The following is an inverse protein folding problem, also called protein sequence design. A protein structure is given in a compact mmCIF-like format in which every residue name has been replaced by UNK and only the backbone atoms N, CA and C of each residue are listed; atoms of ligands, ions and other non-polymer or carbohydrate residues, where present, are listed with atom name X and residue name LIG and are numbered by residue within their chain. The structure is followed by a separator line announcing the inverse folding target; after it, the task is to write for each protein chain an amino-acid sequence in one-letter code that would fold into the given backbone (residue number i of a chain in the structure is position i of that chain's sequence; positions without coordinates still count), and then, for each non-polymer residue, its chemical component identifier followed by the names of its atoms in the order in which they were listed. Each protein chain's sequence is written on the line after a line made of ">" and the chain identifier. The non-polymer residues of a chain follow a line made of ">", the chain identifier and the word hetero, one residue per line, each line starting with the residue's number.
data_IF_280148366114
#
_entry.id   IF_280148366114
#
_cell.length_a   1.000
_cell.length_b   1.000
_cell.length_c   1.000
_cell.angle_alpha   90.00
_cell.angle_beta   90.00
_cell.angle_gamma   90.00
#
_symmetry.space_group_name_H-M   'P 1'
#
loop_
_entity.id
_entity.type
_entity.pdbx_description
1 polymer ?
#
# COMPACT_ATOMS: atom_id res chain seq x y z
N UNK A 1 -23.98 11.18 54.56
CA UNK A 1 -23.65 11.06 53.00
C UNK A 1 -24.70 10.25 52.03
N UNK A 2 -25.32 11.49 50.72
CA UNK A 2 -26.59 10.53 50.34
C UNK A 2 -25.99 9.57 49.64
N UNK A 3 -26.69 8.61 49.36
CA UNK A 3 -26.41 7.38 48.50
C UNK A 3 -26.00 7.57 47.09
N UNK A 4 -27.00 8.49 46.73
CA UNK A 4 -26.49 8.66 45.65
C UNK A 4 -25.29 9.63 44.95
N UNK A 5 -24.58 10.22 46.15
CA UNK A 5 -23.29 11.05 45.58
C UNK A 5 -22.28 9.62 45.39
N UNK A 6 -22.63 8.31 46.71
CA UNK A 6 -21.90 7.50 45.99
C UNK A 6 -21.87 6.23 45.00
N UNK A 7 -23.25 6.68 44.66
CA UNK A 7 -23.12 5.54 43.12
C UNK A 7 -22.65 6.87 41.90
N UNK A 8 -22.60 8.17 42.17
CA UNK A 8 -22.19 8.83 41.20
C UNK A 8 -20.65 8.68 40.81
N UNK A 9 -19.71 9.13 42.11
CA UNK A 9 -18.49 8.51 41.93
C UNK A 9 -18.18 7.17 41.56
N UNK A 10 -19.22 6.31 41.90
CA UNK A 10 -18.37 4.80 41.50
C UNK A 10 -18.41 4.95 39.95
N UNK A 11 -19.57 5.43 39.55
CA UNK A 11 -19.90 5.41 37.96
C UNK A 11 -19.07 6.32 37.09
N UNK A 12 -18.98 7.48 37.95
CA UNK A 12 -17.23 8.67 36.97
C UNK A 12 -15.85 7.52 37.53
N UNK A 13 -15.99 6.66 38.58
CA UNK A 13 -14.56 5.82 38.82
C UNK A 13 -14.32 4.73 37.47
N UNK A 14 -15.71 4.11 37.12
CA UNK A 14 -15.86 2.99 36.31
C UNK A 14 -15.29 4.04 34.57
N UNK A 15 -15.70 4.86 34.53
CA UNK A 15 -15.61 5.89 32.85
C UNK A 15 -14.30 6.20 33.33
N UNK A 16 -13.04 6.00 33.72
CA UNK A 16 -11.94 6.65 33.96
C UNK A 16 -11.17 5.29 33.50
N UNK A 17 -11.46 4.10 34.00
CA UNK A 17 -11.22 3.02 33.95
C UNK A 17 -11.31 2.10 32.08
N UNK A 18 -11.58 3.15 31.44
CA UNK A 18 -11.55 2.01 30.23
C UNK A 18 -10.28 2.53 29.26
N UNK A 19 -9.88 2.06 28.89
CA UNK A 19 -8.75 1.98 28.33
C UNK A 19 -8.73 2.96 27.46
N UNK A 20 -8.05 3.99 26.97
CA UNK A 20 -8.30 4.54 25.53
C UNK A 20 -8.24 3.45 24.24
N UNK A 21 -9.07 3.61 23.49
CA UNK A 21 -8.52 2.29 22.60
C UNK A 21 -6.83 3.41 21.59
N UNK A 22 -5.72 2.62 21.99
CA UNK A 22 -4.89 3.56 21.36
C UNK A 22 -4.38 2.72 19.88
N UNK A 23 -5.05 2.97 19.06
CA UNK A 23 -4.38 2.58 17.61
C UNK A 23 -3.52 3.11 16.73
N UNK A 24 -2.86 3.54 17.38
CA UNK A 24 -1.47 4.52 17.04
C UNK A 24 -0.60 3.49 16.33
N UNK A 25 -0.68 2.61 15.16
CA UNK A 25 0.23 2.14 14.13
C UNK A 25 1.93 2.94 14.74
N UNK A 26 2.53 2.66 14.42
CA UNK A 26 4.28 2.93 14.58
C UNK A 26 4.50 2.76 13.42
N UNK A 27 5.48 3.52 12.82
CA UNK A 27 6.23 3.46 11.26
C UNK A 27 6.32 1.93 10.94
N UNK A 28 6.64 1.43 11.81
CA UNK A 28 7.50 0.00 12.13
C UNK A 28 5.67 -0.97 11.73
N UNK A 29 4.71 -0.53 12.55
CA UNK A 29 3.46 -1.66 12.20
C UNK A 29 2.92 -1.25 10.84
N UNK A 30 3.69 0.18 9.95
CA UNK A 30 3.12 0.39 8.78
C UNK A 30 3.99 -0.45 7.56
N UNK A 31 5.05 -0.45 7.77
CA UNK A 31 5.97 -0.94 6.88
C UNK A 31 5.21 -2.80 6.89
N UNK A 32 5.21 -3.36 8.42
CA UNK A 32 5.22 -4.38 8.13
C UNK A 32 3.67 -5.05 7.95
N UNK A 33 2.54 -4.07 8.07
CA UNK A 33 0.90 -3.97 7.35
C UNK A 33 1.57 -3.94 5.91
N UNK A 34 2.47 -2.92 5.07
CA UNK A 34 2.64 -3.00 3.90
C UNK A 34 3.17 -4.63 3.30
N UNK A 35 4.07 -4.91 3.93
CA UNK A 35 4.81 -6.19 3.29
C UNK A 35 4.04 -7.36 3.43
N UNK A 36 3.26 -7.19 4.13
CA UNK A 36 2.00 -8.41 4.29
C UNK A 36 0.52 -8.32 3.41
N UNK A 37 0.34 -7.08 3.14
CA UNK A 37 -0.53 -6.75 2.11
C UNK A 37 0.06 -7.01 0.61
N UNK A 38 1.31 -6.58 0.50
CA UNK A 38 2.43 -6.85 -0.78
C UNK A 38 2.04 -8.53 -0.90
N UNK A 39 2.57 -9.17 -0.19
CA UNK A 39 2.51 -10.73 -0.07
C UNK A 39 0.72 -11.65 -0.11
N UNK A 40 0.21 -10.78 0.14
CA UNK A 40 -1.22 -11.22 0.06
C UNK A 40 -1.95 -10.94 -1.28
N UNK A 41 -1.38 -9.72 -1.73
CA UNK A 41 -1.65 -9.49 -3.21
C UNK A 41 -1.29 -10.34 -4.20
N UNK A 42 0.32 -10.54 -4.07
CA UNK A 42 1.08 -11.71 -4.95
C UNK A 42 0.20 -12.67 -5.11
N UNK A 43 0.31 -13.52 -4.06
CA UNK A 43 -0.26 -15.12 -3.87
C UNK A 43 -1.76 -14.85 -4.19
N UNK A 44 -3.07 -13.52 -4.05
CA UNK A 44 -4.10 -14.02 -4.30
C UNK A 44 -3.97 -13.77 -6.12
N UNK A 45 -3.37 -12.85 -6.88
CA UNK A 45 -3.21 -12.94 -8.02
C UNK A 45 -1.94 -13.56 -8.75
N UNK A 46 -1.89 -14.56 -8.35
CA UNK A 46 -0.89 -15.98 -8.59
C UNK A 46 0.48 -15.10 -9.39
N UNK A 47 1.24 -14.37 -8.82
CA UNK A 47 2.28 -13.38 -9.21
C UNK A 47 3.49 -14.25 -9.53
N UNK A 48 4.41 -14.18 -10.23
CA UNK A 48 5.58 -14.73 -9.98
C UNK A 48 6.45 -13.48 -10.09
N UNK A 49 7.20 -13.40 -9.11
CA UNK A 49 8.50 -12.70 -9.13
C UNK A 49 9.34 -12.73 -9.46
N UNK A 50 10.27 -12.18 -10.08
CA UNK A 50 11.70 -11.98 -10.39
C UNK A 50 12.75 -11.87 -10.04
N UNK A 51 13.66 -12.05 -9.34
CA UNK A 51 14.74 -11.52 -8.54
C UNK A 51 15.66 -10.56 -9.65
N UNK A 52 16.05 -11.30 -11.10
CA UNK A 52 16.93 -10.49 -11.84
C UNK A 52 15.61 -10.49 -13.06
N UNK A 53 16.10 -9.12 -14.19
CA UNK A 53 15.51 -8.35 -14.71
C UNK A 53 15.18 -9.74 -16.35
N UNK A 54 14.50 -9.69 -16.77
CA UNK A 54 14.33 -10.75 -18.21
C UNK A 54 15.38 -10.37 -18.57
N UNK A 55 16.39 -11.03 -19.57
CA UNK A 55 17.72 -10.34 -20.63
C UNK A 55 16.85 -10.39 -22.08
N UNK A 56 15.60 -10.88 -22.02
CA UNK A 56 14.93 -10.88 -23.32
C UNK A 56 14.17 -9.30 -23.41
N UNK A 57 13.75 -8.87 -22.06
CA UNK A 57 12.99 -7.27 -21.77
C UNK A 57 11.39 -7.81 -21.73
N UNK A 58 11.16 -9.34 -22.22
CA UNK A 58 9.80 -9.78 -21.95
C UNK A 58 9.60 -10.11 -20.59
N UNK A 59 7.93 -10.02 -20.37
CA UNK A 59 7.57 -10.61 -19.52
C UNK A 59 6.30 -11.35 -19.49
N UNK A 60 6.03 -12.17 -18.74
CA UNK A 60 4.95 -12.89 -19.21
C UNK A 60 3.49 -12.03 -17.98
N UNK A 61 2.23 -12.37 -18.48
CA UNK A 61 1.54 -11.49 -17.66
C UNK A 61 1.16 -11.72 -16.46
N UNK A 62 1.61 -12.11 -15.31
CA UNK A 62 1.61 -12.37 -14.38
C UNK A 62 3.19 -12.42 -13.52
N UNK A 63 4.43 -11.86 -14.57
CA UNK A 63 5.65 -11.87 -14.04
C UNK A 63 5.96 -10.41 -14.05
N UNK A 64 6.69 -10.52 -12.44
CA UNK A 64 6.42 -8.83 -11.94
C UNK A 64 8.26 -9.14 -11.29
N UNK A 65 9.15 -7.86 -12.21
CA UNK A 65 10.13 -7.72 -11.24
C UNK A 65 10.53 -6.56 -9.73
N UNK A 66 11.10 -6.71 -9.10
CA UNK A 66 11.56 -6.23 -8.04
C UNK A 66 12.39 -5.65 -7.96
N UNK A 67 12.39 -4.16 -8.37
CA UNK A 67 13.61 -3.33 -8.07
C UNK A 67 14.37 -3.25 -6.44
N UNK A 68 16.02 -3.84 -6.24
CA UNK A 68 16.28 -3.98 -5.39
C UNK A 68 16.77 -2.33 -4.79
N UNK A 69 16.63 -1.34 -5.74
CA UNK A 69 16.92 -0.29 -5.01
C UNK A 69 15.92 0.51 -4.80
N UNK A 70 14.90 0.14 -5.48
CA UNK A 70 13.43 1.08 -5.11
C UNK A 70 12.50 0.11 -4.29
N UNK A 71 12.45 -1.22 -4.05
CA UNK A 71 11.22 -1.81 -3.64
C UNK A 71 10.35 -2.09 -4.36
N UNK A 72 9.95 -1.37 -5.85
CA UNK A 72 8.57 -1.33 -6.59
C UNK A 72 9.11 -2.51 -7.73
N UNK A 73 7.42 -3.37 -7.52
CA UNK A 73 7.18 -4.21 -8.67
C UNK A 73 6.51 -3.76 -9.95
N UNK A 74 7.10 -3.97 -10.77
CA UNK A 74 6.54 -3.88 -12.42
C UNK A 74 6.67 -4.74 -13.54
N UNK A 75 5.79 -4.81 -14.25
CA UNK A 75 5.90 -5.46 -15.72
C UNK A 75 5.95 -4.63 -16.73
N UNK A 76 6.76 -4.76 -17.49
CA UNK A 76 6.88 -4.12 -18.94
C UNK A 76 6.27 -4.61 -19.84
N UNK A 77 4.74 -4.38 -20.16
CA UNK A 77 4.35 -5.19 -20.97
C UNK A 77 4.79 -4.44 -22.75
N UNK A 78 5.61 -3.13 -23.07
CA UNK A 78 5.75 -2.51 -24.10
C UNK A 78 7.18 -1.42 -23.62
N UNK A 79 8.04 -1.59 -24.37
CA UNK A 79 9.41 -0.44 -24.62
C UNK A 79 8.89 0.62 -25.45
N UNK A 80 7.91 0.36 -26.06
CA UNK A 80 7.50 1.60 -26.80
C UNK A 80 8.29 2.39 -27.60
N UNK A 81 8.41 3.80 -28.06
CA UNK A 81 9.57 4.12 -28.89
C UNK A 81 10.72 4.05 -28.32
N UNK A 82 11.73 3.02 -28.09
CA UNK A 82 13.65 3.71 -28.18
C UNK A 82 14.42 4.26 -29.25
N UNK A 83 13.88 5.10 -30.29
CA UNK A 83 14.61 5.63 -31.13
C UNK A 83 15.09 7.03 -30.42
N UNK A 84 14.25 7.37 -29.19
CA UNK A 84 14.15 8.90 -28.37
C UNK A 84 14.75 8.66 -27.02
N UNK A 85 15.31 9.00 -26.95
CA UNK A 85 16.08 9.02 -25.29
C UNK A 85 15.72 10.44 -24.28
N UNK A 86 15.01 9.94 -23.40
CA UNK A 86 15.13 10.92 -22.46
C UNK A 86 16.04 11.95 -22.06
N UNK A 87 15.55 13.70 -21.70
CA UNK A 87 16.42 13.94 -21.66
C UNK A 87 16.23 14.38 -19.85
N UNK A 88 17.48 14.84 -19.01
CA UNK A 88 17.02 15.38 -17.75
C UNK A 88 16.14 16.66 -17.44
N UNK A 89 14.98 16.68 -16.94
CA UNK A 89 14.02 17.74 -16.67
C UNK A 89 12.98 17.64 -18.04
N UNK A 90 13.41 16.59 -18.57
CA UNK A 90 12.07 16.62 -19.52
C UNK A 90 10.67 16.06 -18.78
N UNK A 91 9.51 16.95 -19.46
CA UNK A 91 7.89 16.85 -19.47
C UNK A 91 7.37 15.21 -19.48
N UNK A 92 7.31 14.51 -18.54
CA UNK A 92 6.76 13.56 -19.28
C UNK A 92 4.86 13.43 -18.74
N UNK A 93 3.99 13.05 -19.55
CA UNK A 93 2.94 13.04 -19.42
C UNK A 93 2.53 11.83 -19.26
N UNK A 94 1.80 11.32 -18.21
CA UNK A 94 1.44 9.91 -18.04
C UNK A 94 0.01 9.32 -17.67
N UNK A 95 -0.73 8.07 -18.34
CA UNK A 95 -1.97 7.89 -17.91
C UNK A 95 -1.86 6.77 -17.32
N UNK A 96 -2.64 6.49 -16.09
CA UNK A 96 -2.95 5.32 -15.02
C UNK A 96 -4.50 4.96 -14.91
N UNK A 97 -4.59 3.45 -15.02
CA UNK A 97 -6.11 3.00 -14.28
C UNK A 97 -5.92 2.30 -12.94
N UNK A 98 -7.02 2.14 -12.13
CA UNK A 98 -7.15 1.30 -11.17
C UNK A 98 -6.11 1.26 -10.28
N UNK A 99 -5.92 2.69 -9.93
CA UNK A 99 -4.76 3.08 -8.78
C UNK A 99 -5.45 2.58 -7.49
N UNK A 100 -5.15 1.52 -7.13
CA UNK A 100 -5.85 1.19 -5.83
C UNK A 100 -5.14 1.54 -4.78
N UNK A 101 -5.16 1.50 -3.54
CA UNK A 101 -4.42 1.84 -1.85
C UNK A 101 -4.82 0.60 -1.23
N UNK A 102 -4.03 -0.23 -1.14
CA UNK A 102 -3.82 -1.33 -0.13
C UNK A 102 -4.19 -1.24 1.19
N UNK A 103 -3.77 0.22 1.73
CA UNK A 103 -3.63 0.23 2.78
C UNK A 103 -5.22 0.96 3.76
N UNK A 104 -5.78 1.57 2.80
CA UNK A 104 -6.64 2.51 3.35
C UNK A 104 -7.85 1.22 3.46
N UNK A 105 -8.90 1.83 4.62
CA UNK A 105 -10.00 0.94 4.61
C UNK A 105 -11.22 1.12 3.83
N UNK A 106 -11.17 2.40 3.19
CA UNK A 106 -12.30 2.31 1.91
C UNK A 106 -11.51 2.32 0.77
N UNK A 107 -11.96 1.25 0.19
CA UNK A 107 -11.77 0.94 -1.89
C UNK A 107 -11.98 2.31 -2.67
N UNK A 108 -10.57 3.28 -2.60
CA UNK A 108 -10.86 4.40 -3.30
C UNK A 108 -9.81 3.56 -4.89
N UNK A 109 -10.62 3.86 -5.71
CA UNK A 109 -10.12 3.72 -7.09
C UNK A 109 -9.59 4.92 -7.79
N UNK A 110 -9.01 5.26 -8.27
CA UNK A 110 -7.87 6.50 -9.20
C UNK A 110 -8.02 6.27 -10.51
N UNK A 111 -8.44 6.61 -11.41
CA UNK A 111 -7.77 7.08 -12.93
C UNK A 111 -7.49 8.45 -13.42
N UNK A 112 -7.10 8.35 -14.01
CA UNK A 112 -7.11 9.84 -14.83
C UNK A 112 -6.91 9.65 -16.27
N UNK A 113 -7.75 8.57 -16.96
CA UNK A 113 -8.05 7.84 -18.05
C UNK A 113 -9.54 8.50 -18.74
N UNK A 114 -9.33 9.29 -19.15
CA UNK A 114 -11.02 10.05 -20.05
C UNK A 114 -11.53 8.98 -20.57
#
# INVERSE_FOLDING_TARGET
>A
MNKTIFIIFALLGVLLTIPSCNDRKTYADYLYDEEKAIDLFIAQQQLSILEEYPASGNFAENEFFKDPATGVYYNVISYGDTTTNLTPNQIVYIRFRDLHYFMSEDTSRYSNMV
#
